data_IF_269966430520
#
_entry.id   IF_269966430520
#
_cell.length_a   1.000
_cell.length_b   1.000
_cell.length_c   1.000
_cell.angle_alpha   90.00
_cell.angle_beta   90.00
_cell.angle_gamma   90.00
#
_symmetry.space_group_name_H-M   'P 1'
#
loop_
_entity.id
_entity.type
_entity.pdbx_description
1 polymer ?
#
# COMPACT_ATOMS: atom_id res chain seq x y z
N UNK A 1 0.27 29.14 -3.36
CA UNK A 1 -0.45 28.19 -2.70
C UNK A 1 0.88 26.86 -2.71
N UNK A 2 0.52 26.40 -1.53
CA UNK A 2 1.76 25.63 -0.42
C UNK A 2 2.44 24.87 -0.98
N UNK A 3 3.65 25.04 -1.12
CA UNK A 3 4.65 24.07 -1.58
C UNK A 3 5.42 23.74 -0.31
N UNK A 4 4.42 22.90 0.41
CA UNK A 4 4.99 22.27 1.96
C UNK A 4 5.69 21.13 1.80
N UNK A 5 6.89 21.26 2.31
CA UNK A 5 8.01 20.06 2.85
C UNK A 5 7.50 18.68 2.35
N UNK A 6 8.39 18.07 1.24
CA UNK A 6 8.16 16.71 0.77
C UNK A 6 9.32 16.15 2.00
N UNK A 7 8.81 15.91 3.40
CA UNK A 7 9.93 15.69 4.30
C UNK A 7 9.05 14.04 4.25
N UNK A 8 9.34 13.11 3.49
CA UNK A 8 9.26 11.61 3.45
C UNK A 8 8.29 10.64 4.46
N UNK A 9 6.88 11.29 4.38
CA UNK A 9 5.88 10.88 5.61
C UNK A 9 5.48 9.88 4.08
N UNK A 10 5.57 8.54 4.42
CA UNK A 10 4.71 7.66 3.99
C UNK A 10 3.78 7.56 3.94
N UNK A 11 2.84 8.02 2.96
CA UNK A 11 1.28 8.30 3.13
C UNK A 11 0.56 7.07 2.43
N UNK A 12 -0.51 6.61 2.32
CA UNK A 12 -1.75 5.85 1.61
C UNK A 12 -1.46 6.16 0.64
N UNK A 13 -1.90 7.26 -0.12
CA UNK A 13 -1.67 7.56 -1.70
C UNK A 13 -0.27 6.81 -2.37
N UNK A 14 1.08 7.11 -1.83
CA UNK A 14 2.36 5.83 -2.03
C UNK A 14 1.72 4.79 -1.90
N UNK A 15 1.58 3.76 -1.12
CA UNK A 15 1.21 2.41 -1.10
C UNK A 15 -0.01 2.23 -2.12
N UNK A 16 -1.00 3.22 -2.69
CA UNK A 16 -1.97 3.17 -3.37
C UNK A 16 -1.57 2.45 -4.81
N UNK A 17 -0.62 3.91 -4.88
CA UNK A 17 0.34 4.25 -6.36
C UNK A 17 0.89 2.80 -6.41
N UNK A 18 1.40 1.81 -6.00
CA UNK A 18 2.73 0.88 -5.85
C UNK A 18 1.04 -0.10 -5.96
N UNK A 19 0.20 -0.07 -5.22
CA UNK A 19 -0.32 -1.21 -5.51
C UNK A 19 -1.62 -1.41 -6.51
N UNK A 20 -1.39 -0.20 -7.18
CA UNK A 20 -1.93 -0.08 -9.03
C UNK A 20 -0.77 -0.55 -9.85
N UNK A 21 0.08 -0.14 -9.20
CA UNK A 21 1.49 -1.12 -10.36
C UNK A 21 1.39 -2.37 -10.53
N UNK A 22 1.38 -3.39 -9.46
CA UNK A 22 1.45 -4.75 -9.11
C UNK A 22 0.17 -5.68 -9.93
N UNK A 23 -0.89 -5.26 -9.17
CA UNK A 23 -2.07 -5.46 -9.88
C UNK A 23 -2.98 -5.38 -10.69
N UNK A 24 -2.41 -3.79 -11.19
CA UNK A 24 -3.07 -3.13 -12.66
C UNK A 24 -4.73 -3.11 -12.32
N UNK A 25 -5.66 -2.96 -13.24
CA UNK A 25 -7.06 -3.14 -12.92
C UNK A 25 -7.73 -4.12 -12.00
N UNK A 26 -7.34 -4.72 -11.36
CA UNK A 26 -7.24 -5.88 -10.12
C UNK A 26 -7.25 -5.32 -8.78
N UNK A 27 -6.74 -3.85 -8.53
CA UNK A 27 -6.04 -3.26 -7.63
C UNK A 27 -7.17 -2.87 -6.64
N UNK A 28 -8.51 -2.69 -7.05
CA UNK A 28 -9.51 -1.85 -6.43
C UNK A 28 -9.74 -2.45 -4.89
N UNK A 29 -9.88 -3.95 -4.35
CA UNK A 29 -9.74 -4.06 -3.24
C UNK A 29 -8.94 -4.07 -2.23
N UNK A 30 -7.38 -3.87 -2.70
CA UNK A 30 -6.08 -3.19 -2.58
C UNK A 30 -6.29 -1.98 -1.84
N UNK A 31 -6.30 -1.21 -2.80
CA UNK A 31 -6.68 0.17 -2.85
C UNK A 31 -7.49 0.63 -2.02
N UNK A 32 -8.70 0.21 -1.66
CA UNK A 32 -9.93 0.47 -0.80
C UNK A 32 -9.71 0.45 0.37
N UNK A 33 -8.59 -0.60 0.87
CA UNK A 33 -7.99 -0.64 2.20
C UNK A 33 -6.70 0.58 2.33
N UNK A 34 -6.43 0.51 1.55
CA UNK A 34 -5.13 1.46 1.83
C UNK A 34 -5.59 2.79 2.13
N UNK A 35 -7.16 2.73 1.50
CA UNK A 35 -7.53 4.63 1.24
C UNK A 35 -8.12 4.38 2.84
N UNK A 36 -8.67 3.44 3.78
CA UNK A 36 -8.94 3.40 4.68
C UNK A 36 -7.95 3.49 5.92
N UNK A 37 -6.61 3.22 5.71
CA UNK A 37 -5.72 2.86 6.33
C UNK A 37 -5.61 4.60 7.12
N UNK A 38 -5.44 4.87 9.09
CA UNK A 38 -4.90 5.96 9.67
C UNK A 38 -3.57 6.12 8.90
N UNK A 39 -2.97 7.18 8.95
CA UNK A 39 -1.41 8.44 8.88
C UNK A 39 -0.12 7.41 9.87
N UNK A 40 -0.81 6.87 10.80
CA UNK A 40 -0.11 6.18 11.48
C UNK A 40 1.00 5.02 11.05
N UNK A 41 2.60 4.89 11.26
CA UNK A 41 2.70 3.64 10.20
C UNK A 41 2.43 2.57 10.02
N UNK A 42 1.91 2.39 11.84
CA UNK A 42 2.01 1.17 12.27
C UNK A 42 0.25 0.78 11.57
N UNK A 43 -0.96 1.78 11.39
CA UNK A 43 -1.73 1.73 10.81
C UNK A 43 -1.57 1.17 9.49
N UNK A 44 -0.90 1.93 8.58
CA UNK A 44 -0.75 1.97 7.19
C UNK A 44 0.19 0.49 6.97
N UNK A 45 1.08 0.09 8.07
CA UNK A 45 1.69 -1.60 7.56
C UNK A 45 0.16 -2.68 7.93
N UNK A 46 -0.40 -2.40 8.99
CA UNK A 46 -1.57 -3.11 9.27
C UNK A 46 -2.21 -3.05 7.95
N UNK A 47 -3.10 -2.06 7.10
CA UNK A 47 -3.57 -2.23 6.22
C UNK A 47 -2.84 -2.54 4.61
N UNK A 48 -1.11 -2.35 4.25
CA UNK A 48 -0.63 -3.25 4.16
C UNK A 48 -0.86 -4.61 3.51
N UNK A 49 -0.22 -4.94 4.79
CA UNK A 49 -0.75 -6.57 5.69
C UNK A 49 -1.83 -7.17 5.39
N UNK A 50 -2.65 -6.46 5.33
CA UNK A 50 -4.21 -7.38 5.06
C UNK A 50 -4.82 -7.08 3.52
N UNK A 51 -4.26 -6.14 2.95
CA UNK A 51 -4.34 -5.90 1.52
C UNK A 51 -3.27 -6.84 0.56
N UNK A 52 -2.28 -7.10 0.80
CA UNK A 52 -1.41 -8.00 0.86
C UNK A 52 -2.20 -9.42 0.68
N UNK A 53 -2.35 -10.09 1.98
CA UNK A 53 -2.78 -10.80 2.27
C UNK A 53 -4.44 -10.85 1.51
N UNK A 54 -4.85 -10.19 0.87
CA UNK A 54 -6.57 -10.24 0.33
C UNK A 54 -5.76 -11.04 -1.58
N UNK A 55 -4.86 -9.55 -1.50
CA UNK A 55 -4.66 -10.30 -3.05
C UNK A 55 -4.16 -11.27 -2.92
N UNK A 56 -3.00 -12.08 -2.23
CA UNK A 56 -2.88 -13.10 -2.00
C UNK A 56 -4.16 -14.25 -2.20
N UNK A 57 -4.83 -14.08 -1.65
CA UNK A 57 -6.00 -14.97 -2.12
C UNK A 57 -6.77 -14.86 -3.20
N UNK A 58 -7.08 -13.47 -3.87
CA UNK A 58 -7.77 -12.64 -5.16
C UNK A 58 -7.49 -12.19 -6.12
N UNK A 59 -6.28 -12.20 -6.22
CA UNK A 59 -5.66 -11.37 -7.09
C UNK A 59 -4.52 -12.71 -8.12
N UNK A 60 -3.15 -12.50 -7.01
CA UNK A 60 -1.89 -13.11 -7.53
C UNK A 60 -1.08 -12.94 -6.19
N UNK A 61 -0.75 -14.29 -6.07
CA UNK A 61 0.27 -14.75 -4.56
C UNK A 61 1.51 -14.13 -5.18
N UNK A 62 2.37 -14.27 -5.88
CA UNK A 62 3.76 -13.80 -6.18
C UNK A 62 3.72 -12.42 -6.30
N UNK A 63 2.43 -11.43 -7.07
CA UNK A 63 2.91 -10.37 -7.01
C UNK A 63 2.21 -9.52 -5.42
N UNK A 64 1.48 -10.24 -5.11
CA UNK A 64 1.01 -9.91 -3.31
C UNK A 64 1.96 -9.88 -2.46
N UNK A 65 3.29 -10.68 -2.61
CA UNK A 65 4.45 -10.91 -1.24
C UNK A 65 5.18 -10.35 -2.18
N UNK A 66 5.35 -9.64 -2.97
CA UNK A 66 6.29 -8.80 -3.66
C UNK A 66 5.76 -7.10 -3.42
N UNK A 67 4.53 -6.81 -3.65
CA UNK A 67 4.05 -5.35 -2.86
C UNK A 67 3.91 -5.30 -1.70
N UNK A 68 4.18 -6.34 -0.59
CA UNK A 68 4.16 -6.45 0.90
C UNK A 68 5.67 -6.15 0.81
N UNK A 69 6.73 -6.18 0.49
CA UNK A 69 8.24 -6.12 0.29
C UNK A 69 7.89 -4.78 0.09
N UNK A 70 7.64 -4.30 -1.52
CA UNK A 70 8.01 -3.23 -1.67
C UNK A 70 6.99 -1.78 -0.78
N UNK A 71 6.03 -2.36 -0.17
CA UNK A 71 5.14 -1.34 0.73
C UNK A 71 6.05 -0.98 2.41
N UNK A 72 6.44 -2.59 2.69
CA UNK A 72 7.40 -2.08 4.01
C UNK A 72 8.32 -1.32 3.70
N UNK A 73 9.20 -1.41 2.80
CA UNK A 73 10.93 -0.89 2.45
C UNK A 73 9.98 0.70 2.44
N UNK A 74 8.45 1.13 1.61
CA UNK A 74 8.50 2.29 1.97
C UNK A 74 8.14 2.80 3.61
N UNK A 75 7.31 2.28 4.09
CA UNK A 75 7.00 2.38 5.95
C UNK A 75 8.24 2.69 6.57
N UNK A 76 9.27 2.08 5.71
CA UNK A 76 10.86 2.18 6.88
C UNK A 76 10.78 0.77 7.97
N UNK A 77 9.71 -0.45 7.69
CA UNK A 77 9.71 -1.23 7.84
C UNK A 77 10.23 -2.43 7.36
#
# INVERSE_FOLDING_TARGET
QDAGEQAEAVSAQALITLAEGFFGGRADPVVRKLEKAGESPAELLQAVESAAKLAKLTIDEPKAAQFLIEARKLIGK
#
